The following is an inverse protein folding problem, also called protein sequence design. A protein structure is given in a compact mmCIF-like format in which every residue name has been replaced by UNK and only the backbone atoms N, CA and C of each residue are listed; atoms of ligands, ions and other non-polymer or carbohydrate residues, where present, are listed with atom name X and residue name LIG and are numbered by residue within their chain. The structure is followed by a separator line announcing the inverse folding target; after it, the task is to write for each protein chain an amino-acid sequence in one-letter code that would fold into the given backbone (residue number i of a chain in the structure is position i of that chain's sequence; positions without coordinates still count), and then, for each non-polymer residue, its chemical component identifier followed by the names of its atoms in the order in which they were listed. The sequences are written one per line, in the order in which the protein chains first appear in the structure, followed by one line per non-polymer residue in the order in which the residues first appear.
data_IF_365743954544
#
_entry.id   IF_365743954544
#
_cell.length_a   1.000
_cell.length_b   1.000
_cell.length_c   1.000
_cell.angle_alpha   90.00
_cell.angle_beta   90.00
_cell.angle_gamma   90.00
#
_symmetry.space_group_name_H-M   'P 1'
#
loop_
_entity.id
_entity.type
_entity.pdbx_description
1 polymer ?
#
# COMPACT_ATOMS: atom_id res chain seq x y z
N UNK A 1 -12.25 -3.18 2.13
CA UNK A 1 -11.96 -3.89 0.85
C UNK A 1 -10.40 -4.37 0.88
N UNK A 2 -10.51 -5.84 0.76
CA UNK A 2 -9.93 -6.51 0.84
C UNK A 2 -8.47 -6.90 -0.72
N UNK A 3 -6.94 -6.75 -0.61
CA UNK A 3 -6.45 -7.20 -1.50
C UNK A 3 -6.96 -8.86 -1.85
N UNK A 4 -6.84 -8.82 -3.11
CA UNK A 4 -6.83 -10.63 -3.79
C UNK A 4 -6.41 -11.34 -3.08
N UNK A 5 -6.30 -12.34 -2.78
CA UNK A 5 -5.92 -13.49 -2.93
C UNK A 5 -4.80 -14.09 -4.23
N UNK A 6 -3.53 -13.91 -4.31
CA UNK A 6 -2.89 -14.50 -5.42
C UNK A 6 -2.21 -15.66 -4.93
N UNK A 7 -2.26 -16.97 -6.01
CA UNK A 7 -2.48 -17.97 -5.68
C UNK A 7 -1.43 -18.59 -6.46
N UNK A 8 -0.21 -18.86 -6.89
CA UNK A 8 0.87 -19.25 -8.29
C UNK A 8 0.73 -20.36 -8.59
N UNK A 9 0.70 -20.32 -9.91
CA UNK A 9 0.23 -21.71 -10.66
C UNK A 9 1.31 -21.74 -11.83
N UNK A 10 2.17 -23.08 -11.83
CA UNK A 10 3.03 -22.75 -12.27
C UNK A 10 2.60 -22.64 -14.13
N UNK A 11 3.62 -21.74 -14.99
CA UNK A 11 3.09 -21.52 -15.98
C UNK A 11 3.87 -22.69 -17.36
N UNK A 12 3.23 -23.25 -18.02
CA UNK A 12 3.80 -24.37 -18.95
C UNK A 12 4.73 -23.51 -19.75
N UNK A 13 5.81 -24.27 -20.25
CA UNK A 13 7.01 -23.76 -21.21
C UNK A 13 6.59 -23.87 -22.70
N UNK A 14 5.30 -24.05 -23.14
CA UNK A 14 4.65 -23.74 -24.12
C UNK A 14 4.19 -22.31 -24.19
N UNK A 15 3.58 -21.97 -23.26
CA UNK A 15 2.82 -20.50 -22.85
C UNK A 15 4.14 -19.82 -23.05
N UNK A 16 5.19 -20.10 -22.27
CA UNK A 16 6.54 -19.32 -22.14
C UNK A 16 6.79 -18.66 -23.71
N UNK A 17 6.89 -19.88 -24.75
CA UNK A 17 7.75 -20.12 -25.99
C UNK A 17 6.52 -18.96 -26.61
N UNK A 18 5.63 -19.15 -26.96
CA UNK A 18 4.37 -18.53 -27.48
C UNK A 18 4.18 -16.49 -26.79
N UNK A 19 4.53 -16.29 -25.98
CA UNK A 19 5.08 -14.86 -25.50
C UNK A 19 6.28 -14.27 -25.90
N UNK A 20 7.08 -14.78 -25.26
CA UNK A 20 8.89 -14.57 -26.25
C UNK A 20 8.30 -14.54 -27.46
N UNK A 21 7.76 -15.42 -28.49
CA UNK A 21 7.61 -15.40 -30.00
C UNK A 21 6.85 -13.63 -30.21
N UNK A 22 6.33 -13.38 -29.69
CA UNK A 22 4.95 -11.78 -29.90
C UNK A 22 5.61 -10.99 -29.28
N UNK A 23 6.59 -11.07 -28.16
CA UNK A 23 7.29 -10.11 -27.44
C UNK A 23 8.45 -9.22 -28.83
N UNK A 24 9.64 -10.39 -29.12
CA UNK A 24 10.30 -10.46 -29.88
C UNK A 24 9.93 -9.38 -30.91
N UNK A 25 8.57 -10.07 -31.81
CA UNK A 25 8.21 -9.08 -32.83
C UNK A 25 7.84 -7.82 -32.18
N UNK A 26 7.12 -7.47 -31.38
CA UNK A 26 6.84 -6.22 -30.81
C UNK A 26 8.29 -5.46 -30.92
N UNK A 27 9.20 -5.95 -29.90
CA UNK A 27 10.56 -5.09 -29.77
C UNK A 27 11.55 -4.84 -30.94
N UNK A 28 11.06 -5.64 -31.91
CA UNK A 28 12.29 -5.68 -33.39
C UNK A 28 12.47 -4.00 -34.03
N UNK A 29 11.76 -2.95 -33.30
CA UNK A 29 12.00 -1.91 -33.87
C UNK A 29 12.58 -0.62 -33.01
N UNK A 30 13.41 -1.28 -31.81
CA UNK A 30 14.25 0.02 -30.94
C UNK A 30 15.67 -1.05 -30.48
N UNK A 31 16.60 -0.70 -31.15
CA UNK A 31 18.25 -0.53 -30.62
C UNK A 31 18.43 0.60 -29.68
N UNK A 32 18.39 -0.05 -28.70
CA UNK A 32 19.68 0.80 -27.61
C UNK A 32 19.87 -0.44 -26.33
N UNK A 33 20.90 -0.02 -26.32
CA UNK A 33 22.22 -0.13 -25.10
C UNK A 33 21.42 -1.29 -23.72
N UNK A 34 22.02 -2.22 -23.68
CA UNK A 34 22.86 -3.22 -22.50
C UNK A 34 22.34 -2.92 -21.03
N UNK A 35 20.72 -3.28 -20.77
CA UNK A 35 20.33 -3.62 -19.51
C UNK A 35 18.68 -3.63 -19.51
N UNK A 36 18.09 -4.55 -20.12
CA UNK A 36 16.65 -4.87 -20.74
C UNK A 36 16.51 -5.35 -19.56
N UNK A 37 15.99 -4.91 -18.17
CA UNK A 37 15.23 -5.53 -17.20
C UNK A 37 13.81 -6.78 -17.60
N UNK A 38 13.91 -7.86 -16.85
CA UNK A 38 13.11 -8.80 -17.09
C UNK A 38 11.19 -7.94 -16.24
N UNK A 39 10.76 -7.83 -17.71
CA UNK A 39 9.19 -7.45 -17.98
C UNK A 39 8.82 -9.11 -17.59
N UNK A 40 7.88 -8.65 -16.05
CA UNK A 40 6.91 -9.74 -16.13
C UNK A 40 5.52 -9.92 -16.37
N UNK A 41 5.03 -10.57 -17.07
CA UNK A 41 3.59 -10.48 -17.43
C UNK A 41 2.30 -11.46 -16.65
N UNK A 42 1.69 -11.39 -15.87
CA UNK A 42 0.87 -11.82 -15.19
C UNK A 42 -0.48 -11.90 -15.31
N UNK A 43 -1.43 -13.24 -15.38
CA UNK A 43 -2.60 -13.20 -15.89
C UNK A 43 -3.53 -13.61 -14.77
N UNK A 44 -4.54 -12.94 -13.96
CA UNK A 44 -5.34 -13.71 -13.35
C UNK A 44 -6.23 -14.78 -13.42
N UNK A 45 -6.46 -15.25 -12.81
CA UNK A 45 -7.12 -16.60 -12.76
C UNK A 45 -8.78 -16.46 -12.90
N UNK A 46 -9.36 -16.61 -14.40
CA UNK A 46 -11.19 -15.89 -14.71
C UNK A 46 -11.21 -14.71 -14.94
N UNK A 47 -10.17 -13.76 -14.86
CA UNK A 47 -10.74 -12.35 -14.86
C UNK A 47 -9.37 -11.72 -16.28
N UNK A 48 -9.96 -11.17 -17.01
CA UNK A 48 -8.95 -10.46 -18.10
C UNK A 48 -8.38 -9.51 -17.64
N UNK A 49 -7.84 -9.47 -16.51
CA UNK A 49 -6.68 -8.76 -15.76
C UNK A 49 -5.39 -9.46 -15.96
N UNK A 50 -4.59 -8.73 -16.92
CA UNK A 50 -2.99 -8.94 -17.21
C UNK A 50 -2.17 -7.88 -16.52
N UNK A 51 -1.48 -8.15 -15.81
CA UNK A 51 -0.46 -7.09 -15.46
C UNK A 51 0.84 -7.36 -16.43
N UNK A 52 1.24 -6.01 -16.51
CA UNK A 52 2.93 -6.34 -17.04
C UNK A 52 3.62 -5.38 -16.11
N UNK A 53 4.78 -5.99 -15.68
CA UNK A 53 6.05 -4.93 -14.53
C UNK A 53 7.17 -5.05 -15.30
N UNK A 54 7.66 -4.28 -15.22
CA UNK A 54 8.90 -3.69 -15.37
C UNK A 54 9.49 -3.28 -14.14
N UNK A 55 10.89 -4.12 -13.79
CA UNK A 55 11.57 -4.57 -12.61
C UNK A 55 13.00 -4.10 -12.73
N UNK A 56 13.68 -4.31 -11.86
CA UNK A 56 14.88 -4.21 -12.08
C UNK A 56 15.74 -5.04 -10.88
N UNK A 57 14.87 -6.33 -10.32
CA UNK A 57 15.01 -6.97 -9.43
C UNK A 57 15.47 -8.31 -10.24
N UNK A 58 15.82 -9.31 -9.58
CA UNK A 58 16.17 -10.91 -10.66
C UNK A 58 14.82 -11.19 -10.22
N UNK A 59 14.62 -12.58 -11.22
CA UNK A 59 13.55 -13.32 -11.55
C UNK A 59 14.20 -14.54 -12.06
N UNK A 60 15.00 -15.06 -11.34
CA UNK A 60 15.63 -16.67 -11.63
C UNK A 60 14.68 -17.54 -10.85
N UNK A 61 14.03 -17.36 -9.70
CA UNK A 61 13.37 -18.33 -9.51
C UNK A 61 11.65 -18.12 -9.38
N UNK A 62 11.09 -18.62 -8.80
CA UNK A 62 9.39 -18.49 -8.47
C UNK A 62 9.27 -17.11 -6.96
N UNK A 63 10.33 -18.00 -6.27
CA UNK A 63 10.09 -16.76 -5.20
C UNK A 63 10.67 -15.43 -5.58
N UNK A 64 11.33 -14.94 -6.69
CA UNK A 64 11.86 -13.63 -6.74
C UNK A 64 10.15 -13.37 -7.86
N UNK A 65 9.59 -13.72 -8.29
CA UNK A 65 8.78 -13.30 -9.13
C UNK A 65 7.18 -12.88 -7.70
N UNK A 66 7.12 -13.81 -7.03
CA UNK A 66 6.28 -13.50 -5.86
C UNK A 66 6.50 -12.25 -4.96
N UNK A 67 8.09 -11.83 -4.80
CA UNK A 67 8.56 -10.89 -4.14
C UNK A 67 8.30 -9.55 -4.87
N UNK A 68 8.33 -9.93 -6.32
CA UNK A 68 7.66 -8.59 -7.07
C UNK A 68 6.28 -8.45 -7.13
N UNK A 69 5.52 -9.24 -7.34
CA UNK A 69 4.47 -8.84 -7.25
C UNK A 69 3.70 -8.45 -5.40
N UNK A 70 4.23 -8.68 -4.37
CA UNK A 70 4.00 -8.48 -2.78
C UNK A 70 4.76 -6.75 -2.39
N UNK A 71 5.99 -6.53 -3.48
CA UNK A 71 6.46 -5.04 -3.91
C UNK A 71 5.33 -4.16 -4.81
N UNK A 72 4.58 -4.71 -5.62
CA UNK A 72 3.80 -3.89 -6.69
C UNK A 72 2.23 -4.07 -5.57
N UNK A 73 1.90 -5.20 -4.89
CA UNK A 73 0.55 -5.01 -4.03
C UNK A 73 0.90 -4.15 -3.08
N UNK A 74 2.27 -3.70 -2.31
CA UNK A 74 2.43 -3.17 -1.33
C UNK A 74 2.41 -1.22 -1.80
N UNK A 75 2.26 -1.14 -3.47
CA UNK A 75 1.82 0.44 -3.48
C UNK A 75 0.60 0.76 -3.32
N UNK A 76 -0.02 -0.48 -3.04
CA UNK A 76 -1.64 0.07 -2.80
C UNK A 76 -1.84 1.29 -1.22
N UNK A 77 -0.85 1.06 -0.27
CA UNK A 77 -1.32 2.30 0.82
C UNK A 77 -0.87 3.90 0.49
N UNK A 78 -0.44 3.80 -0.54
CA UNK A 78 0.03 5.17 -1.05
C UNK A 78 -1.57 5.55 -1.71
N UNK A 79 -2.53 5.10 -2.09
CA UNK A 79 -3.49 5.14 -2.15
C UNK A 79 -4.67 5.20 -0.97
N UNK A 80 -4.33 4.93 -0.34
CA UNK A 80 -5.42 4.82 0.90
C UNK A 80 -4.70 5.88 1.74
N UNK A 81 -3.08 6.09 1.76
CA UNK A 81 -2.75 7.79 2.15
C UNK A 81 -3.68 8.75 1.65
N UNK A 82 -4.01 8.83 0.06
CA UNK A 82 -3.93 10.11 -0.35
C UNK A 82 -5.56 10.09 -0.47
N UNK A 83 -6.15 9.18 -0.02
CA UNK A 83 -7.83 9.35 0.58
C UNK A 83 -8.04 9.56 2.00
N UNK A 84 -7.27 9.11 2.68
CA UNK A 84 -7.46 9.67 4.21
C UNK A 84 -6.98 11.14 4.06
N UNK A 85 -5.93 11.87 3.23
CA UNK A 85 -5.76 13.22 3.05
C UNK A 85 -6.73 14.01 2.46
N UNK A 86 -7.17 13.39 1.29
CA UNK A 86 -8.48 14.01 0.66
C UNK A 86 -9.41 13.88 0.92
N UNK A 87 -10.20 12.58 1.18
CA UNK A 87 -11.68 12.43 2.02
C UNK A 87 -11.68 12.49 3.37
N UNK A 88 -10.64 12.13 4.13
CA UNK A 88 -10.76 11.93 5.54
C UNK A 88 -10.33 13.42 6.51
N UNK A 89 -9.13 14.10 5.95
CA UNK A 89 -8.63 15.85 5.85
C UNK A 89 -9.31 16.64 5.19
N UNK A 90 -10.14 15.80 4.93
CA UNK A 90 -10.76 17.10 3.60
C UNK A 90 -9.83 18.12 3.45
N UNK A 91 -8.34 17.80 3.21
CA UNK A 91 -7.65 19.04 2.38
C UNK A 91 -7.80 20.02 1.52
N UNK A 92 -8.62 19.42 0.15
CA UNK A 92 -9.30 20.20 -0.56
C UNK A 92 -10.34 21.24 -0.70
N UNK A 93 -10.72 20.88 0.58
CA UNK A 93 -12.09 22.15 0.73
C UNK A 93 -11.39 23.60 1.85
N UNK A 94 -10.25 23.32 2.18
CA UNK A 94 -9.33 24.38 2.86
C UNK A 94 -9.00 25.72 1.77
N UNK A 95 -9.66 26.77 2.04
CA UNK A 95 -9.97 27.99 1.32
C UNK A 95 -9.00 29.14 2.43
N UNK A 96 -7.62 28.71 1.53
CA UNK A 96 -6.66 29.55 2.33
C UNK A 96 -5.99 30.64 1.41
N UNK A 97 -6.33 31.99 1.24
CA UNK A 97 -5.99 32.63 0.65
C UNK A 97 -4.54 32.86 -0.28
N UNK A 98 -3.59 32.56 0.67
CA UNK A 98 -2.08 32.44 0.46
C UNK A 98 -1.34 31.47 0.10
N UNK A 99 -0.74 31.28 -1.27
CA UNK A 99 -0.06 29.55 -1.47
C UNK A 99 0.85 29.31 -0.52
N UNK A 100 1.30 30.32 0.33
CA UNK A 100 2.44 29.83 1.71
C UNK A 100 1.68 29.22 2.56
N UNK A 101 0.38 30.07 2.83
CA UNK A 101 -0.71 29.10 4.20
C UNK A 101 -1.26 27.81 3.53
N UNK A 102 -1.52 27.88 2.84
CA UNK A 102 -1.70 26.39 1.72
C UNK A 102 -0.87 25.30 1.82
N UNK A 103 0.16 25.75 1.51
CA UNK A 103 1.53 24.91 1.88
C UNK A 103 1.83 24.46 2.98
N UNK A 104 2.20 25.14 4.20
CA UNK A 104 1.76 25.25 5.51
C UNK A 104 0.69 24.08 6.27
N UNK A 105 -0.36 24.68 5.74
CA UNK A 105 -1.61 23.27 5.76
C UNK A 105 -1.45 22.04 5.26
N UNK A 106 -1.11 22.15 4.14
CA UNK A 106 -0.77 20.85 3.89
C UNK A 106 0.02 19.82 4.42
N UNK A 107 1.68 20.79 4.97
CA UNK A 107 2.86 19.70 5.62
C UNK A 107 2.30 19.10 6.98
N UNK A 108 1.31 19.99 7.52
CA UNK A 108 0.64 19.42 8.51
C UNK A 108 -0.38 18.32 8.61
N UNK A 109 -1.12 18.77 7.28
CA UNK A 109 -2.31 17.34 7.31
C UNK A 109 -1.47 15.89 6.75
N UNK A 110 -0.60 16.19 6.01
CA UNK A 110 -0.03 15.03 5.58
C UNK A 110 0.79 14.14 6.63
N UNK A 111 1.13 14.65 7.95
CA UNK A 111 1.86 14.12 9.01
C UNK A 111 0.48 13.26 9.56
N UNK A 112 -0.44 14.27 9.74
CA UNK A 112 -1.81 13.85 10.33
C UNK A 112 -2.35 12.00 9.99
N UNK A 113 -2.01 12.51 8.43
CA UNK A 113 -2.81 11.57 7.51
C UNK A 113 -2.40 10.08 7.41
N UNK A 114 -0.70 10.73 7.43
CA UNK A 114 0.41 9.14 7.50
C UNK A 114 -0.15 8.82 9.19
N UNK A 115 -0.10 9.57 10.28
CA UNK A 115 -0.33 8.93 11.66
C UNK A 115 -1.92 8.09 11.55
N UNK A 116 -2.64 8.56 11.10
CA UNK A 116 -4.37 7.93 10.69
C UNK A 116 -4.04 6.87 10.36
N UNK A 117 -3.16 6.83 9.54
CA UNK A 117 -2.93 5.47 7.73
C UNK A 117 -2.34 4.82 9.08
N UNK A 118 -1.39 5.02 9.57
CA UNK A 118 -0.33 3.98 10.62
C UNK A 118 -1.67 3.09 11.88
N UNK A 119 -1.61 4.14 12.20
CA UNK A 119 -2.93 3.63 13.85
C UNK A 119 -3.44 2.44 12.89
N UNK A 120 -4.35 2.77 11.53
CA UNK A 120 -5.36 2.22 11.21
C UNK A 120 -4.86 0.71 10.59
N UNK A 121 -3.23 0.92 10.03
CA UNK A 121 -2.94 -0.13 9.76
C UNK A 121 -2.76 -1.46 10.64
N UNK A 122 -1.55 -0.79 12.08
CA UNK A 122 -1.03 -1.72 13.33
C UNK A 122 -2.35 -1.90 14.10
N UNK A 123 -3.40 -1.53 14.34
CA UNK A 123 -4.66 -2.01 15.02
C UNK A 123 -5.46 -3.11 14.25
N UNK A 124 -5.14 -3.29 13.21
CA UNK A 124 -5.73 -4.60 11.63
C UNK A 124 -4.51 -5.69 11.83
N UNK A 125 -3.39 -5.38 11.98
CA UNK A 125 -2.44 -6.30 11.93
C UNK A 125 -1.58 -6.65 13.16
N UNK A 126 -1.88 -6.19 14.34
CA UNK A 126 -1.83 -6.48 15.58
C UNK A 126 -2.46 -5.55 16.68
N UNK A 127 -3.77 -6.32 16.63
CA UNK A 127 -5.33 -5.80 17.40
C UNK A 127 -5.04 -5.79 18.94
N UNK A 128 -4.08 -6.90 19.29
CA UNK A 128 -3.92 -7.30 20.61
C UNK A 128 -2.87 -6.50 21.17
N UNK A 129 -2.01 -5.10 20.36
CA UNK A 129 -0.89 -4.61 20.90
C UNK A 129 -1.20 -3.62 21.88
N UNK A 130 -0.88 -3.24 23.34
CA UNK A 130 -1.41 -2.42 24.30
C UNK A 130 -1.27 -1.21 23.39
N UNK A 131 -2.27 -0.40 23.64
CA UNK A 131 -2.12 1.23 22.96
C UNK A 131 -1.34 2.10 23.60
N UNK A 132 -0.86 2.19 24.27
CA UNK A 132 0.20 3.19 24.89
C UNK A 132 1.83 3.10 24.17
N UNK A 133 2.10 1.64 23.10
CA UNK A 133 2.73 1.97 21.92
C UNK A 133 2.75 3.17 20.70
N UNK A 134 1.42 3.73 20.64
CA UNK A 134 1.11 4.34 19.93
C UNK A 134 0.46 5.71 20.41
N UNK A 135 0.13 5.52 21.91
CA UNK A 135 -0.42 6.65 22.36
C UNK A 135 0.20 6.84 23.78
N UNK A 136 0.10 8.39 23.85
CA UNK A 136 0.37 8.96 25.15
C UNK A 136 -0.36 8.04 26.16
N UNK A 137 0.01 8.46 27.30
CA UNK A 137 -1.02 8.21 28.35
C UNK A 137 -2.07 9.13 28.37
N UNK A 138 -2.08 10.66 28.32
CA UNK A 138 -2.87 11.57 28.03
C UNK A 138 -3.89 11.28 27.31
N UNK A 139 -2.96 10.72 25.69
CA UNK A 139 -4.61 10.62 24.71
C UNK A 139 -5.11 9.45 24.59
N UNK A 140 -4.87 8.32 25.34
CA UNK A 140 -5.70 7.61 25.26
C UNK A 140 -6.71 7.06 26.41
N UNK A 141 -6.12 7.89 27.41
CA UNK A 141 -6.95 7.86 28.81
C UNK A 141 -7.88 8.68 28.44
N UNK A 142 -8.05 9.78 27.67
CA UNK A 142 -8.78 11.05 27.69
C UNK A 142 -10.35 10.15 26.37
N UNK A 143 -9.36 9.97 25.72
CA UNK A 143 -10.61 8.60 24.72
C UNK A 143 -11.27 7.72 25.40
N UNK A 144 -10.61 7.28 26.01
CA UNK A 144 -11.39 5.89 27.02
C UNK A 144 -12.62 7.07 28.03
N UNK A 145 -12.46 7.70 28.44
CA UNK A 145 -13.21 8.16 29.39
C UNK A 145 -14.19 8.87 28.38
N UNK A 146 -14.02 9.31 27.68
CA UNK A 146 -15.03 9.90 26.61
C UNK A 146 -15.92 8.89 25.70
N UNK A 147 -15.61 7.67 25.52
CA UNK A 147 -16.21 6.75 24.39
C UNK A 147 -16.51 5.78 25.19
N UNK A 148 -16.17 5.38 26.60
CA UNK A 148 -16.97 4.42 27.44
C UNK A 148 -17.50 5.01 28.70
N UNK A 149 -17.08 6.35 29.21
CA UNK A 149 -17.89 7.16 30.08
C UNK A 149 -17.11 7.14 31.12
N UNK A 150 -16.56 5.83 31.34
CA UNK A 150 -15.52 4.83 32.84
C UNK A 150 -14.70 5.58 33.32
N UNK A 151 -14.22 5.09 34.34
CA UNK A 151 -12.48 5.53 34.84
C UNK A 151 -11.53 4.32 33.82
N UNK A 152 -10.34 5.16 33.11
CA UNK A 152 -9.65 4.40 32.63
C UNK A 152 -9.03 3.55 33.61
N UNK A 153 -8.71 2.11 32.85
CA UNK A 153 -8.17 0.85 33.59
C UNK A 153 -6.62 1.44 33.70
N UNK A 154 -5.66 0.58 34.75
CA UNK A 154 -4.74 1.05 35.30
C UNK A 154 -3.36 0.13 34.23
N UNK A 155 -4.09 -0.68 33.48
CA UNK A 155 -2.71 -1.09 32.50
C UNK A 155 -3.68 -0.30 30.89
N UNK A 156 -2.97 -0.39 29.73
CA UNK A 156 -3.03 0.38 28.71
C UNK A 156 -4.28 -0.93 27.99
N UNK A 157 -5.50 -0.80 27.47
CA UNK A 157 -6.39 -1.48 26.57
C UNK A 157 -5.56 -1.62 25.34
N UNK A 158 -6.03 -3.28 24.26
CA UNK A 158 -5.26 -3.68 23.01
C UNK A 158 -5.90 -2.10 22.44
N UNK A 159 -5.32 -2.56 21.10
CA UNK A 159 -5.49 -1.35 19.89
C UNK A 159 -7.09 -1.73 19.11
N UNK A 160 -7.20 -2.89 19.41
CA UNK A 160 -8.74 -3.28 18.73
C UNK A 160 -9.97 -2.65 19.68
N UNK A 161 -9.40 -1.97 20.89
CA UNK A 161 -10.70 -1.46 21.61
C UNK A 161 -11.04 0.28 21.60
#
# INVERSE_FOLDING_TARGET
MRPPRTVAIPVTDNEKARVKDRIQRELATWTVQDEIRPLLRISGPGTDRNWLLFNSLPVDHDQDVLRIIDLDVARWPIEVFFRVLKTGCKVEEIQLEKKARLKRALMFYQVIAWRILYVTFLGRECPDLPCDVVFSEAEWKSVWKIVEQDDPPKAAPPLEE
#
